data_IF_201118338981
#
_entry.id   IF_201118338981
#
_cell.length_a   1.000
_cell.length_b   1.000
_cell.length_c   1.000
_cell.angle_alpha   90.00
_cell.angle_beta   90.00
_cell.angle_gamma   90.00
#
_symmetry.space_group_name_H-M   'P 1'
#
loop_
_entity.id
_entity.type
_entity.pdbx_description
1 polymer ?
#
# COMPACT_ATOMS: atom_id res chain seq x y z
N UNK A 1 36.44 -0.80 -8.18
CA UNK A 1 35.58 -0.37 -6.50
C UNK A 1 34.02 -1.21 -7.05
N UNK A 2 33.79 -2.16 -6.76
CA UNK A 2 32.37 -2.55 -6.69
C UNK A 2 31.96 -3.57 -5.55
N UNK A 3 32.00 -3.27 -4.38
CA UNK A 3 32.12 -3.91 -3.31
C UNK A 3 30.17 -4.16 -2.77
N UNK A 4 29.72 -3.22 -3.22
CA UNK A 4 28.57 -3.00 -2.88
C UNK A 4 27.31 -4.45 -3.95
N UNK A 5 28.09 -4.62 -5.26
CA UNK A 5 27.59 -5.05 -5.91
C UNK A 5 27.49 -6.64 -5.50
N UNK A 6 28.00 -6.99 -4.45
CA UNK A 6 27.97 -8.31 -3.58
C UNK A 6 26.08 -8.47 -2.93
N UNK A 7 25.85 -7.38 -2.10
CA UNK A 7 24.74 -7.19 -1.79
C UNK A 7 23.68 -6.62 -2.93
N UNK A 8 23.26 -6.57 -3.86
CA UNK A 8 22.34 -6.15 -4.45
C UNK A 8 21.26 -7.47 -4.72
N UNK A 9 21.43 -8.43 -4.90
CA UNK A 9 20.41 -9.58 -4.54
C UNK A 9 19.99 -9.72 -3.14
N UNK A 10 20.62 -9.81 -2.24
CA UNK A 10 20.00 -9.71 -0.72
C UNK A 10 19.73 -8.97 0.07
N UNK A 11 19.64 -8.02 -0.49
CA UNK A 11 19.11 -6.36 -0.27
C UNK A 11 17.69 -6.37 -1.01
N UNK A 12 17.91 -6.34 -1.98
CA UNK A 12 16.69 -6.58 -3.53
C UNK A 12 15.90 -7.62 -2.55
N UNK A 13 15.49 -8.83 -2.18
CA UNK A 13 15.12 -9.71 -1.77
C UNK A 13 14.29 -9.48 -0.52
N UNK A 14 15.37 -8.93 0.20
CA UNK A 14 14.68 -7.77 1.68
C UNK A 14 14.06 -6.61 1.82
N UNK A 15 14.03 -6.08 0.86
CA UNK A 15 13.64 -5.03 0.64
C UNK A 15 11.85 -5.46 0.07
N UNK A 16 11.66 -6.36 -0.72
CA UNK A 16 10.64 -6.41 -1.47
C UNK A 16 9.64 -7.39 -0.27
N UNK A 17 10.14 -8.51 0.43
CA UNK A 17 9.83 -9.00 1.54
C UNK A 17 9.45 -7.76 2.52
N UNK A 18 9.65 -6.87 3.24
CA UNK A 18 9.20 -6.05 3.80
C UNK A 18 8.61 -4.97 3.49
N UNK A 19 8.53 -4.60 1.77
CA UNK A 19 7.52 -3.81 1.31
C UNK A 19 5.98 -4.75 1.48
N UNK A 20 6.27 -5.75 0.59
CA UNK A 20 4.97 -6.30 0.55
C UNK A 20 4.17 -7.38 1.81
N UNK A 21 4.89 -7.23 3.03
CA UNK A 21 4.75 -7.03 4.29
C UNK A 21 4.15 -6.42 4.93
N UNK A 22 4.68 -5.19 4.73
CA UNK A 22 3.94 -3.58 5.00
C UNK A 22 2.97 -3.71 4.68
N UNK A 23 2.69 -3.47 2.89
CA UNK A 23 1.56 -3.57 2.34
C UNK A 23 0.62 -4.92 3.05
N UNK A 24 0.71 -5.95 2.86
CA UNK A 24 0.06 -7.02 3.41
C UNK A 24 -0.94 -7.01 5.05
N UNK A 25 0.00 -5.90 5.95
CA UNK A 25 0.04 -5.64 7.07
C UNK A 25 -1.49 -4.57 6.91
N UNK A 26 -1.42 -3.36 6.01
CA UNK A 26 -2.37 -2.56 5.55
C UNK A 26 -3.36 -3.10 5.40
N UNK A 27 -3.49 -4.25 4.50
CA UNK A 27 -4.67 -5.05 4.10
C UNK A 27 -5.57 -5.68 4.89
N UNK A 28 -4.56 -6.43 5.86
CA UNK A 28 -5.35 -6.56 7.18
C UNK A 28 -5.67 -6.06 8.28
N UNK A 29 -5.53 -4.75 8.20
CA UNK A 29 -6.17 -3.56 8.93
C UNK A 29 -7.28 -3.20 8.91
N UNK A 30 -7.58 -3.34 7.24
CA UNK A 30 -8.73 -3.11 6.58
C UNK A 30 -9.95 -4.69 6.84
N UNK A 31 -9.35 -5.85 6.63
CA UNK A 31 -10.09 -7.11 6.13
C UNK A 31 -10.51 -7.77 7.75
N UNK A 32 -9.20 -7.70 8.20
CA UNK A 32 -8.91 -8.42 9.63
C UNK A 32 -9.25 -7.61 11.07
N UNK A 33 -9.09 -6.15 10.93
CA UNK A 33 -9.24 -5.61 12.01
C UNK A 33 -7.95 -5.58 12.50
N UNK A 34 -7.02 -6.44 12.17
CA UNK A 34 -5.85 -6.94 13.14
C UNK A 34 -4.79 -5.95 12.55
N UNK A 35 -3.47 -5.63 13.44
CA UNK A 35 -2.06 -5.14 13.08
C UNK A 35 -2.45 -3.55 13.15
N UNK A 36 -3.67 -3.16 14.19
CA UNK A 36 -3.90 -1.77 14.94
C UNK A 36 -3.64 -0.72 13.73
N UNK A 37 -3.80 0.27 14.42
CA UNK A 37 -3.84 1.78 13.51
C UNK A 37 -5.16 2.13 13.26
N UNK A 38 -6.42 1.63 12.47
CA UNK A 38 -7.47 1.91 12.49
C UNK A 38 -8.37 0.91 12.15
N UNK A 39 -9.64 1.52 13.19
CA UNK A 39 -11.08 0.13 13.08
C UNK A 39 -11.05 -0.46 12.07
N UNK A 40 -11.13 -1.57 11.85
CA UNK A 40 -11.46 -2.68 10.24
C UNK A 40 -12.72 -1.95 9.90
N UNK A 41 -12.85 -1.88 8.29
CA UNK A 41 -14.02 -1.15 7.56
C UNK A 41 -15.08 -2.37 7.46
N UNK A 42 -16.05 -1.84 7.95
CA UNK A 42 -17.43 -2.46 7.60
C UNK A 42 -17.97 -2.06 5.98
N UNK A 43 -17.22 -1.41 5.14
CA UNK A 43 -17.77 -1.34 4.06
C UNK A 43 -17.30 -2.11 3.05
N UNK A 44 -18.22 -2.95 2.21
CA UNK A 44 -17.18 -4.18 1.36
C UNK A 44 -16.35 -3.02 0.59
N UNK A 45 -16.90 -1.94 0.11
CA UNK A 45 -15.93 -0.85 -1.22
C UNK A 45 -13.98 -1.42 -0.33
N UNK A 46 -13.89 -1.03 0.78
CA UNK A 46 -13.01 -0.96 1.46
C UNK A 46 -12.48 -1.90 2.01
N UNK A 47 -13.06 -3.21 2.30
CA UNK A 47 -12.62 -4.41 2.20
C UNK A 47 -12.39 -5.28 0.68
N UNK A 48 -12.72 -4.80 0.02
CA UNK A 48 -12.29 -5.01 -1.35
C UNK A 48 -10.77 -4.99 -1.93
N UNK A 49 -10.76 -3.59 -1.54
CA UNK A 49 -9.09 -2.89 -1.52
C UNK A 49 -8.30 -3.74 -0.35
N UNK A 50 -8.88 -4.13 1.03
CA UNK A 50 -8.31 -4.68 2.19
C UNK A 50 -7.75 -6.51 1.76
N UNK A 51 -8.33 -6.38 0.65
CA UNK A 51 -8.18 -8.20 0.49
C UNK A 51 -7.19 -7.95 -0.58
N UNK A 52 -7.29 -6.87 -1.57
CA UNK A 52 -6.10 -7.09 -3.26
C UNK A 52 -5.22 -6.29 -2.17
N UNK A 53 -4.84 -5.73 -1.24
CA UNK A 53 -3.59 -5.48 -0.44
C UNK A 53 -2.78 -6.86 0.57
N UNK A 54 -3.61 -7.38 1.14
CA UNK A 54 -2.95 -8.50 1.69
C UNK A 54 -2.82 -9.73 0.88
N UNK A 55 -3.53 -9.94 -0.04
CA UNK A 55 -3.28 -11.02 -1.09
C UNK A 55 -1.83 -10.65 -2.00
N UNK A 56 -1.92 -9.25 -2.48
CA UNK A 56 -1.65 -8.53 -3.64
C UNK A 56 0.20 -8.34 -2.43
N UNK A 57 0.07 -8.09 -1.33
CA UNK A 57 1.43 -7.96 -0.69
C UNK A 57 2.13 -8.97 -0.09
N UNK A 58 1.51 -10.60 0.11
CA UNK A 58 2.07 -11.71 -0.15
C UNK A 58 2.69 -12.25 -1.02
N UNK A 59 1.87 -12.24 -2.40
CA UNK A 59 2.66 -12.16 -3.61
C UNK A 59 3.70 -11.36 -3.77
N UNK A 60 3.67 -10.18 -3.44
CA UNK A 60 4.90 -9.32 -3.83
C UNK A 60 6.18 -9.95 -2.61
N UNK A 61 5.88 -10.39 -1.52
CA UNK A 61 6.51 -10.69 -0.46
C UNK A 61 7.66 -11.86 -0.69
N UNK A 62 6.54 -13.14 -1.18
CA UNK A 62 6.92 -14.42 -1.80
C UNK A 62 8.02 -14.62 -3.08
N UNK A 63 7.98 -13.66 -3.80
CA UNK A 63 7.62 -13.44 -4.97
C UNK A 63 6.94 -14.15 -6.45
N UNK A 64 5.95 -14.13 -6.33
CA UNK A 64 5.29 -14.80 -6.91
C UNK A 64 4.35 -13.75 -7.87
N UNK A 65 4.37 -13.82 -9.13
CA UNK A 65 3.40 -13.13 -9.78
C UNK A 65 4.31 -11.21 -9.92
N UNK A 66 5.20 -10.96 -9.18
CA UNK A 66 5.03 -9.78 -8.66
C UNK A 66 4.95 -8.73 -9.46
N UNK A 67 5.41 -8.69 -11.23
CA UNK A 67 5.06 -7.03 -11.81
C UNK A 67 3.33 -7.40 -12.24
N UNK A 68 2.48 -7.94 -11.72
CA UNK A 68 1.09 -7.86 -11.96
C UNK A 68 0.30 -7.46 -10.40
N UNK A 69 1.55 -8.33 -9.64
CA UNK A 69 0.56 -8.03 -8.48
C UNK A 69 1.14 -6.70 -7.96
N UNK A 70 2.76 -5.76 -7.75
CA UNK A 70 2.86 -4.74 -8.27
C UNK A 70 1.87 -3.39 -8.19
N UNK A 71 1.46 -4.13 -10.06
CA UNK A 71 0.47 -2.94 -10.83
C UNK A 71 -0.76 -3.15 -10.27
N UNK A 72 -1.52 -4.11 -10.12
CA UNK A 72 -2.74 -3.97 -9.25
C UNK A 72 -2.47 -3.17 -8.30
N UNK A 73 -2.03 -4.01 -7.22
CA UNK A 73 -1.67 -2.90 -6.04
C UNK A 73 -1.36 -1.30 -6.05
N UNK A 74 -0.63 -0.98 -7.42
CA UNK A 74 -0.30 0.39 -7.24
C UNK A 74 -1.46 1.38 -7.70
N UNK A 75 -2.10 0.49 -8.41
CA UNK A 75 -3.76 1.09 -9.46
C UNK A 75 -4.72 1.47 -7.87
N UNK A 76 -4.47 0.44 -7.18
CA UNK A 76 -5.52 0.39 -6.51
C UNK A 76 -5.37 1.68 -4.80
N UNK A 77 -3.86 1.84 -4.65
CA UNK A 77 -3.63 2.78 -3.74
C UNK A 77 -3.90 4.00 -4.50
N UNK A 78 -3.40 4.54 -5.94
CA UNK A 78 -3.96 5.37 -6.58
C UNK A 78 -4.96 5.91 -6.53
N UNK A 79 -6.19 4.88 -6.64
CA UNK A 79 -7.73 5.46 -6.75
C UNK A 79 -7.95 5.89 -4.96
N UNK A 80 -7.45 4.85 -4.58
CA UNK A 80 -7.32 5.31 -2.86
C UNK A 80 -7.04 6.48 -2.62
N UNK A 81 -5.80 7.27 -2.72
CA UNK A 81 -5.52 8.05 -2.82
C UNK A 81 -6.30 9.38 -2.89
N UNK A 82 -6.81 9.00 -4.74
CA UNK A 82 -7.90 10.51 -5.12
C UNK A 82 -8.91 10.08 -4.46
N UNK A 83 -9.61 9.11 -4.25
CA UNK A 83 -10.90 8.99 -3.54
C UNK A 83 -11.27 9.68 -2.05
N UNK A 84 -10.01 9.40 -1.06
CA UNK A 84 -8.76 9.96 -0.05
C UNK A 84 -8.81 11.32 0.43
N UNK A 85 -7.66 11.64 -0.29
CA UNK A 85 -6.95 12.75 0.26
C UNK A 85 -7.43 13.59 -1.21
N UNK A 86 -7.76 13.68 -2.28
CA UNK A 86 -7.94 14.61 -3.69
C UNK A 86 -9.44 14.90 -2.95
N UNK A 87 -10.76 14.06 -2.90
CA UNK A 87 -11.47 14.41 -3.23
C UNK A 87 -12.08 15.19 -1.83
N UNK A 88 -11.19 15.05 -0.33
CA UNK A 88 -11.65 15.34 0.77
C UNK A 88 -10.71 17.05 0.79
N UNK A 89 -10.05 17.17 -0.21
CA UNK A 89 -9.33 18.42 0.16
C UNK A 89 -10.25 19.67 -0.76
N UNK A 90 -10.17 21.00 0.65
CA UNK A 90 -10.95 21.89 0.60
C UNK A 90 -10.27 22.90 -0.68
N UNK A 91 -9.02 23.13 -0.43
CA UNK A 91 -8.95 23.94 -1.37
C UNK A 91 -7.97 23.50 -2.48
N UNK A 92 -7.37 24.64 -3.60
CA UNK A 92 -6.99 24.24 -4.47
C UNK A 92 -5.29 23.37 -4.59
N UNK A 93 -4.94 24.23 -3.60
CA UNK A 93 -3.58 23.80 -3.04
C UNK A 93 -3.66 22.55 -2.45
N UNK A 94 -4.56 22.16 -1.61
CA UNK A 94 -4.67 20.67 -1.29
C UNK A 94 -4.96 19.96 -2.06
N UNK A 95 -5.31 19.89 -3.23
CA UNK A 95 -5.80 19.03 -4.43
C UNK A 95 -4.72 18.98 -4.93
N UNK A 96 -3.57 19.72 -5.07
CA UNK A 96 -1.75 19.92 -6.02
C UNK A 96 -0.56 19.47 -4.69
N UNK A 97 -0.89 19.87 -3.76
CA UNK A 97 -0.12 19.48 -3.05
C UNK A 97 -0.32 18.84 -2.18
N UNK A 98 -0.19 17.19 -1.69
CA UNK A 98 -0.79 15.90 -0.68
C UNK A 98 0.02 16.57 0.35
N UNK A 99 1.00 17.35 1.14
CA UNK A 99 1.67 17.49 2.21
C UNK A 99 -0.07 19.02 2.90
N UNK A 100 -0.06 19.53 1.83
CA UNK A 100 -1.07 20.50 1.87
C UNK A 100 -2.73 19.95 2.49
N UNK A 101 -2.97 18.59 2.03
CA UNK A 101 -4.23 17.87 2.39
C UNK A 101 -4.07 17.60 3.80
N UNK A 102 -4.82 18.15 4.46
CA UNK A 102 -4.46 17.65 6.15
C UNK A 102 -6.15 16.27 5.77
N UNK A 103 -5.12 15.37 6.14
CA UNK A 103 -6.21 14.45 5.53
C UNK A 103 -7.43 14.22 6.86
N UNK A 104 -8.71 13.38 6.36
CA UNK A 104 -8.93 13.40 7.51
C UNK A 104 -9.26 13.53 8.62
N UNK A 105 -9.84 14.28 9.45
CA UNK A 105 -10.13 14.07 10.65
C UNK A 105 -10.97 13.28 11.04
#
# INVERSE_FOLDING_TARGET
MNFLNRFTDPVYCIMRLIVGLMFASHGGQLVLGMFGGMPGSNNSFTQTGGWIQLIGGFLIAFGLLTRISAFISSGEMAVAYFMIHVANATTPMAKFFPIASAGPQ
#
